data_IF_557655668783
#
_entry.id   IF_557655668783
#
_cell.length_a   1.000
_cell.length_b   1.000
_cell.length_c   1.000
_cell.angle_alpha   90.00
_cell.angle_beta   90.00
_cell.angle_gamma   90.00
#
_symmetry.space_group_name_H-M   'P 1'
#
loop_
_entity.id
_entity.type
_entity.pdbx_description
1 polymer ?
#
# COMPACT_ATOMS: atom_id res chain seq x y z
N UNK A 1 -32.16 -10.16 -1.67
CA UNK A 1 -30.81 -10.86 -1.21
C UNK A 1 -30.15 -10.41 0.17
N UNK A 2 -29.15 -11.55 0.64
CA UNK A 2 -28.57 -11.25 2.04
C UNK A 2 -28.12 -9.68 2.24
N UNK A 3 -27.50 -9.32 3.19
CA UNK A 3 -26.85 -8.23 3.54
C UNK A 3 -25.34 -8.48 3.24
N UNK A 4 -24.62 -9.67 3.38
CA UNK A 4 -23.44 -10.31 2.94
C UNK A 4 -23.33 -9.90 1.45
N UNK A 5 -24.55 -10.74 0.78
CA UNK A 5 -24.59 -10.46 -0.84
C UNK A 5 -24.25 -9.14 -1.52
N UNK A 6 -24.84 -8.45 -0.97
CA UNK A 6 -24.85 -6.76 -1.22
C UNK A 6 -23.58 -6.07 -0.92
N UNK A 7 -22.69 -6.63 -0.10
CA UNK A 7 -21.53 -6.02 0.36
C UNK A 7 -20.54 -6.78 -0.47
N UNK A 8 -20.52 -8.13 -0.90
CA UNK A 8 -19.91 -8.47 -2.21
C UNK A 8 -20.03 -7.69 -3.12
N UNK A 9 -21.40 -7.62 -3.44
CA UNK A 9 -21.39 -6.76 -4.80
C UNK A 9 -21.04 -5.29 -4.74
N UNK A 10 -20.89 -4.50 -3.61
CA UNK A 10 -20.21 -3.32 -3.16
C UNK A 10 -19.07 -3.55 -3.64
N UNK A 11 -18.19 -4.44 -2.99
CA UNK A 11 -16.55 -4.55 -3.68
C UNK A 11 -16.27 -4.58 -4.60
N UNK A 12 -17.24 -5.66 -5.44
CA UNK A 12 -17.12 -5.67 -6.76
C UNK A 12 -17.23 -4.60 -7.82
N UNK A 13 -18.06 -4.14 -7.46
CA UNK A 13 -18.03 -2.38 -7.92
C UNK A 13 -17.03 -1.84 -8.03
N UNK A 14 -16.52 -1.35 -6.99
CA UNK A 14 -15.09 -0.76 -6.02
C UNK A 14 -14.26 -1.44 -7.13
N UNK A 15 -13.71 -2.62 -7.54
CA UNK A 15 -12.61 -2.68 -7.38
C UNK A 15 -12.78 -2.97 -9.49
N UNK A 16 -14.03 -2.86 -9.99
CA UNK A 16 -13.96 -2.88 -11.31
C UNK A 16 -14.35 -1.59 -11.63
N UNK A 17 -14.14 -0.59 -10.95
CA UNK A 17 -14.30 0.82 -11.32
C UNK A 17 -12.90 1.02 -11.21
N UNK A 18 -11.76 1.26 -10.53
CA UNK A 18 -10.47 1.27 -10.40
C UNK A 18 -9.37 0.66 -11.72
N UNK A 19 -10.15 0.17 -12.71
CA UNK A 19 -9.70 -0.52 -14.09
C UNK A 19 -8.06 -1.00 -13.73
N UNK A 20 -7.99 -1.53 -12.91
CA UNK A 20 -6.97 -2.59 -12.32
C UNK A 20 -7.02 -3.59 -13.00
N UNK A 21 -5.93 -4.28 -13.09
CA UNK A 21 -5.49 -5.25 -13.84
C UNK A 21 -5.48 -6.61 -12.58
N UNK A 22 -5.15 -6.48 -11.55
CA UNK A 22 -5.61 -7.07 -10.34
C UNK A 22 -6.94 -7.75 -10.54
N UNK A 23 -8.03 -7.30 -10.53
CA UNK A 23 -9.07 -7.33 -10.48
C UNK A 23 -9.40 -8.48 -11.33
N UNK A 24 -8.54 -8.55 -12.75
CA UNK A 24 -8.73 -9.62 -13.60
C UNK A 24 -8.31 -10.94 -13.46
N UNK A 25 -6.90 -10.58 -12.85
CA UNK A 25 -6.18 -11.81 -12.01
C UNK A 25 -7.14 -12.70 -11.18
N UNK A 26 -7.79 -11.51 -10.18
CA UNK A 26 -8.81 -12.74 -9.36
C UNK A 26 -9.58 -13.94 -9.97
N UNK A 27 -10.47 -13.83 -11.37
CA UNK A 27 -11.31 -14.21 -11.93
C UNK A 27 -10.96 -15.70 -12.18
N UNK A 28 -9.97 -16.15 -11.84
CA UNK A 28 -8.90 -17.84 -11.80
C UNK A 28 -9.29 -17.88 -10.57
N UNK A 29 -9.75 -17.23 -9.66
CA UNK A 29 -9.33 -17.95 -8.32
C UNK A 29 -11.08 -19.01 -8.06
N UNK A 30 -10.97 -19.91 -6.77
CA UNK A 30 -12.07 -20.24 -6.60
C UNK A 30 -13.28 -18.92 -6.20
N UNK A 31 -14.33 -19.16 -5.85
CA UNK A 31 -15.35 -17.75 -5.79
C UNK A 31 -15.18 -17.39 -4.12
N UNK A 32 -15.08 -18.36 -3.30
CA UNK A 32 -14.70 -17.94 -2.04
C UNK A 32 -13.52 -16.82 -1.92
N UNK A 33 -12.25 -17.58 -2.08
CA UNK A 33 -10.96 -16.51 -2.70
C UNK A 33 -11.22 -15.47 -3.28
N UNK A 34 -11.45 -15.80 -4.25
CA UNK A 34 -11.95 -14.18 -5.28
C UNK A 34 -12.71 -13.40 -4.77
N UNK A 35 -13.96 -13.50 -3.66
CA UNK A 35 -14.78 -12.49 -2.70
C UNK A 35 -13.67 -12.22 -2.30
N UNK A 36 -12.74 -12.63 -1.37
CA UNK A 36 -11.66 -12.37 -0.41
C UNK A 36 -10.98 -11.19 -0.78
N UNK A 37 -10.34 -12.08 -1.93
CA UNK A 37 -9.22 -10.70 -2.38
C UNK A 37 -10.01 -9.26 -3.03
N UNK A 38 -11.10 -10.00 -3.19
CA UNK A 38 -11.77 -8.18 -4.00
C UNK A 38 -12.20 -7.69 -2.94
N UNK A 39 -12.72 -7.80 -1.89
CA UNK A 39 -13.23 -7.31 -0.15
C UNK A 39 -11.61 -6.72 0.10
N UNK A 40 -10.61 -7.05 0.30
CA UNK A 40 -9.04 -6.88 0.92
C UNK A 40 -8.89 -5.44 -0.40
N UNK A 41 -9.10 -6.01 -1.60
CA UNK A 41 -8.16 -4.89 -2.85
C UNK A 41 -9.31 -3.61 -2.85
N UNK A 42 -10.40 -3.74 -2.51
CA UNK A 42 -11.79 -2.70 -2.46
C UNK A 42 -11.51 -2.18 -0.76
N UNK A 43 -11.14 -2.53 -0.16
CA UNK A 43 -10.98 -2.07 1.36
C UNK A 43 -9.21 -1.05 1.07
N UNK A 44 -7.94 -1.61 0.63
CA UNK A 44 -7.18 -0.90 -0.11
C UNK A 44 -7.32 0.13 -0.88
N UNK A 45 -8.04 -0.29 -1.67
CA UNK A 45 -8.34 1.09 -2.74
C UNK A 45 -9.16 2.61 -2.39
N UNK A 46 -10.30 1.97 -1.25
CA UNK A 46 -10.65 3.09 -0.44
C UNK A 46 -9.52 3.93 0.34
N UNK A 47 -8.66 3.36 1.12
CA UNK A 47 -7.78 4.19 1.74
C UNK A 47 -7.17 4.55 1.31
N UNK A 48 -6.80 4.44 -0.60
CA UNK A 48 -5.90 4.98 -1.23
C UNK A 48 -6.65 6.52 -1.57
N UNK A 49 -7.70 6.16 -2.38
CA UNK A 49 -8.90 6.91 -3.11
C UNK A 49 -9.23 8.19 -1.50
N UNK A 50 -9.40 7.41 -0.41
CA UNK A 50 -9.51 9.14 0.57
C UNK A 50 -8.23 9.68 0.96
N UNK A 51 -7.12 9.16 0.76
CA UNK A 51 -5.66 10.32 0.90
C UNK A 51 -5.48 10.95 -0.05
N UNK A 52 -5.79 10.40 -1.56
CA UNK A 52 -5.32 11.11 -2.89
C UNK A 52 -6.41 12.47 -2.82
N UNK A 53 -7.90 12.38 -2.21
CA UNK A 53 -9.13 13.26 -2.05
C UNK A 53 -8.64 14.42 -0.94
N UNK A 54 -7.57 13.71 0.03
CA UNK A 54 -7.10 14.79 0.80
C UNK A 54 -6.22 15.44 0.69
N UNK A 55 -4.86 15.16 -0.33
CA UNK A 55 -3.70 15.76 -0.91
C UNK A 55 -4.40 17.10 -2.22
N UNK A 56 -5.60 16.49 -2.67
CA UNK A 56 -5.91 17.75 -3.93
C UNK A 56 -6.98 19.04 -3.41
N UNK A 57 -7.19 18.45 -2.01
CA UNK A 57 -8.19 19.75 -1.67
C UNK A 57 -7.77 20.68 -0.98
N UNK A 58 -5.85 20.95 -0.85
CA UNK A 58 -5.38 21.83 0.07
C UNK A 58 -5.70 23.52 0.28
N UNK A 59 -7.44 23.66 -0.58
CA UNK A 59 -7.93 25.00 -0.10
C UNK A 59 -9.52 24.79 -0.28
N UNK A 60 -9.78 23.94 0.48
CA UNK A 60 -11.78 23.24 0.19
C UNK A 60 -11.69 22.95 1.73
N UNK A 61 -12.45 24.08 2.22
CA UNK A 61 -12.76 23.63 3.49
C UNK A 61 -13.57 22.35 4.15
N UNK A 62 -13.55 21.26 3.46
CA UNK A 62 -14.42 20.00 3.48
C UNK A 62 -13.29 19.36 4.21
N UNK A 63 -14.01 19.13 5.37
CA UNK A 63 -12.82 17.97 5.99
C UNK A 63 -12.60 16.67 5.15
N UNK A 64 -11.41 16.30 5.02
CA UNK A 64 -10.76 14.94 4.41
C UNK A 64 -11.54 14.08 5.06
N UNK A 65 -12.02 12.97 4.39
CA UNK A 65 -12.64 11.88 4.48
C UNK A 65 -11.77 10.70 5.36
N UNK A 66 -9.78 11.07 5.46
CA UNK A 66 -9.14 10.18 5.64
C UNK A 66 -8.61 10.45 7.57
N UNK A 67 -8.67 10.25 8.46
CA UNK A 67 -8.39 9.99 9.54
C UNK A 67 -8.08 8.65 9.68
N UNK A 68 -6.59 8.80 9.68
CA UNK A 68 -5.75 7.15 10.45
C UNK A 68 -6.93 6.27 11.55
N UNK A 69 -7.33 6.99 12.89
CA UNK A 69 -7.47 6.48 13.98
C UNK A 69 -8.76 6.07 13.44
N UNK A 70 -9.83 7.19 12.94
CA UNK A 70 -10.75 6.29 12.67
C UNK A 70 -11.07 5.21 11.79
N UNK A 71 -10.42 4.78 10.46
CA UNK A 71 -9.92 3.91 9.81
C UNK A 71 -9.83 2.52 10.58
N UNK A 72 -8.48 3.02 11.79
CA UNK A 72 -8.33 1.94 12.47
C UNK A 72 -9.39 1.10 13.36
N UNK A 73 -10.22 2.33 14.16
CA UNK A 73 -11.09 2.42 14.89
C UNK A 73 -12.52 1.37 13.93
N UNK A 74 -12.73 1.60 12.95
CA UNK A 74 -13.55 1.28 12.01
C UNK A 74 -13.52 -0.59 11.78
N UNK A 75 -11.96 -0.67 11.44
CA UNK A 75 -11.31 -1.58 11.30
C UNK A 75 -11.43 -2.59 12.67
N UNK A 76 -11.04 -2.11 14.20
CA UNK A 76 -11.04 -2.79 15.08
C UNK A 76 -12.81 -3.23 15.27
N UNK A 77 -13.95 -2.44 15.35
CA UNK A 77 -15.11 -3.00 15.12
C UNK A 77 -15.63 -3.40 14.38
N UNK A 78 -15.39 -3.84 13.33
CA UNK A 78 -15.45 -4.98 12.01
C UNK A 78 -16.40 -6.60 12.80
N UNK A 79 -15.48 -6.71 13.89
CA UNK A 79 -16.66 -7.69 14.86
C UNK A 79 -17.66 -7.48 15.68
N UNK A 80 -18.07 -6.03 15.68
CA UNK A 80 -18.94 -6.41 16.59
C UNK A 80 -20.27 -5.74 16.12
N UNK A 81 -21.26 -6.45 16.82
CA UNK A 81 -22.65 -6.71 16.23
C UNK A 81 -23.74 -5.13 16.05
N UNK A 82 -22.84 -4.27 16.86
CA UNK A 82 -23.36 -3.00 16.88
C UNK A 82 -23.10 -2.05 15.74
N UNK A 83 -23.92 -1.90 15.49
CA UNK A 83 -24.55 -0.67 14.35
C UNK A 83 -22.94 0.47 14.76
N UNK A 84 -22.02 0.83 13.56
CA UNK A 84 -21.34 1.77 14.08
C UNK A 84 -21.90 3.21 14.25
N UNK A 85 -22.02 3.44 15.31
CA UNK A 85 -23.18 5.24 15.81
C UNK A 85 -21.76 6.04 14.49
N UNK A 86 -22.32 6.05 13.62
CA UNK A 86 -21.77 7.39 12.14
C UNK A 86 -21.88 8.30 13.31
N UNK A 87 -20.93 9.02 13.28
CA UNK A 87 -20.47 10.49 13.79
C UNK A 87 -21.23 11.27 12.49
N UNK A 88 -22.52 12.11 13.03
CA UNK A 88 -22.94 12.51 11.87
C UNK A 88 -22.60 13.86 10.89
N UNK A 89 -21.02 14.02 11.36
CA UNK A 89 -20.59 14.95 10.23
C UNK A 89 -19.97 14.15 9.17
N UNK A 90 -19.44 12.89 9.45
CA UNK A 90 -18.82 11.84 8.73
C UNK A 90 -19.82 10.91 8.05
N UNK A 91 -20.96 10.61 8.40
CA UNK A 91 -22.42 10.30 7.73
C UNK A 91 -22.60 11.10 5.89
N UNK A 92 -22.02 11.93 5.40
CA UNK A 92 -22.35 12.09 4.40
C UNK A 92 -21.32 12.13 3.72
N UNK A 93 -19.65 11.75 3.32
CA UNK A 93 -18.81 11.04 3.21
C UNK A 93 -18.95 9.97 2.30
N UNK A 94 -18.54 10.04 0.69
CA UNK A 94 -19.02 9.25 -0.35
C UNK A 94 -18.06 8.02 -0.15
N UNK A 95 -16.77 8.14 0.62
CA UNK A 95 -15.63 6.97 1.24
C UNK A 95 -16.25 6.22 2.37
N UNK A 96 -16.52 6.93 3.36
CA UNK A 96 -17.02 6.30 4.47
C UNK A 96 -18.17 5.30 4.20
N UNK A 97 -19.24 5.91 3.69
CA UNK A 97 -20.46 5.16 3.27
C UNK A 97 -20.47 4.02 2.57
N UNK A 98 -18.76 3.89 1.26
CA UNK A 98 -18.31 3.18 0.78
C UNK A 98 -17.80 2.00 1.82
N UNK A 99 -17.14 2.31 2.72
CA UNK A 99 -16.40 1.57 3.85
C UNK A 99 -17.53 0.79 4.43
N UNK A 100 -18.75 1.24 5.30
CA UNK A 100 -19.80 0.32 5.24
C UNK A 100 -20.55 -0.19 4.07
N UNK A 101 -20.87 -0.54 3.01
CA UNK A 101 -20.94 -1.17 2.01
C UNK A 101 -20.37 -2.35 2.26
N UNK A 102 -19.07 -2.11 2.13
CA UNK A 102 -17.70 -2.96 2.26
C UNK A 102 -17.79 -3.93 3.73
N UNK A 103 -18.37 -3.49 4.57
CA UNK A 103 -17.94 -3.65 6.03
C UNK A 103 -18.22 -5.41 6.24
N UNK A 104 -19.39 -5.92 5.95
CA UNK A 104 -19.79 -7.47 6.29
C UNK A 104 -18.99 -8.50 4.91
N UNK A 105 -18.62 -8.11 3.96
CA UNK A 105 -17.65 -9.15 3.07
C UNK A 105 -16.38 -9.20 3.81
N UNK A 106 -15.65 -8.18 3.78
CA UNK A 106 -14.09 -8.00 4.52
C UNK A 106 -14.54 -8.39 5.89
N UNK A 107 -15.52 -8.18 7.04
CA UNK A 107 -15.73 -9.05 7.86
C UNK A 107 -14.93 -10.94 7.78
N UNK A 108 -16.36 -11.29 6.86
CA UNK A 108 -16.49 -12.60 6.50
C UNK A 108 -15.11 -13.26 5.64
N UNK A 109 -14.58 -12.41 5.27
CA UNK A 109 -12.97 -12.51 4.66
C UNK A 109 -12.04 -12.72 5.66
N UNK A 110 -12.11 -11.47 6.48
CA UNK A 110 -10.71 -11.85 7.83
C UNK A 110 -11.13 -13.17 8.59
N UNK A 111 -12.44 -13.49 9.23
CA UNK A 111 -12.84 -14.65 9.72
C UNK A 111 -12.57 -16.06 9.17
N UNK A 112 -13.12 -16.02 8.12
CA UNK A 112 -12.89 -17.21 7.33
C UNK A 112 -11.45 -17.44 6.62
N UNK A 113 -10.51 -16.52 6.69
CA UNK A 113 -9.42 -16.75 5.78
C UNK A 113 -8.40 -16.53 7.28
N UNK A 114 -8.85 -16.18 7.99
CA UNK A 114 -7.69 -16.01 8.94
C UNK A 114 -6.59 -14.52 8.42
N UNK A 115 -7.90 -13.39 8.61
CA UNK A 115 -6.33 -12.18 7.77
C UNK A 115 -6.02 -11.38 8.76
N UNK A 116 -4.77 -11.25 9.31
CA UNK A 116 -4.29 -11.12 10.39
C UNK A 116 -4.74 -9.48 9.92
N UNK A 117 -5.62 -8.60 11.30
CA UNK A 117 -6.07 -7.46 11.48
C UNK A 117 -4.96 -6.14 12.03
N UNK A 118 -3.87 -6.83 12.22
CA UNK A 118 -2.93 -5.80 12.37
C UNK A 118 -1.92 -5.51 10.41
N UNK A 119 -1.87 -6.78 9.33
CA UNK A 119 -1.68 -6.70 8.52
C UNK A 119 -2.67 -5.62 7.93
N UNK A 120 -4.13 -5.60 7.84
CA UNK A 120 -4.46 -4.47 7.50
C UNK A 120 -4.45 -2.95 7.95
N UNK A 121 -3.97 -3.21 9.67
CA UNK A 121 -3.59 -1.70 10.20
C UNK A 121 -2.57 -0.97 9.41
N UNK A 122 -1.59 -2.14 9.43
CA UNK A 122 -0.13 -1.88 8.55
C UNK A 122 -0.44 -1.37 7.01
N UNK A 123 -1.30 -1.57 6.60
CA UNK A 123 -1.86 -1.17 5.53
C UNK A 123 -2.33 0.28 5.25
N UNK A 124 -2.88 0.95 6.42
CA UNK A 124 -3.59 2.32 6.79
C UNK A 124 -2.42 2.66 7.22
N UNK A 125 -1.46 2.60 7.73
CA UNK A 125 -0.41 2.97 8.27
C UNK A 125 0.49 3.57 6.99
N UNK A 126 0.51 2.63 5.84
CA UNK A 126 1.52 2.59 4.78
C UNK A 126 0.77 4.16 4.09
N UNK A 127 -0.33 3.77 3.64
CA UNK A 127 -1.01 4.84 3.21
C UNK A 127 -1.46 6.02 3.71
N UNK A 128 -1.21 6.38 5.15
CA UNK A 128 -1.06 7.50 5.74
C UNK A 128 0.13 8.17 6.02
N UNK A 129 1.27 7.78 5.70
CA UNK A 129 2.83 7.75 5.49
C UNK A 129 2.86 8.27 4.10
N UNK A 130 2.33 8.02 3.49
CA UNK A 130 2.66 8.68 1.85
C UNK A 130 1.53 9.86 1.27
N UNK A 131 0.95 10.55 2.68
CA UNK A 131 0.12 11.78 2.44
C UNK A 131 1.05 13.13 3.20
N UNK A 132 2.17 12.44 3.42
CA UNK A 132 3.21 13.80 4.17
C UNK A 132 4.25 13.29 3.27
N UNK A 133 5.39 14.59 3.53
CA UNK A 133 6.62 14.39 3.02
C UNK A 133 7.42 13.58 4.06
N UNK A 134 8.57 12.60 3.24
CA UNK A 134 8.81 11.94 4.34
C UNK A 134 10.13 11.26 4.15
N UNK A 135 11.36 11.29 5.01
CA UNK A 135 12.63 11.34 5.15
C UNK A 135 13.10 9.74 5.30
N UNK A 136 13.40 9.31 4.61
CA UNK A 136 14.43 8.00 4.94
C UNK A 136 15.46 8.27 5.44
N UNK A 137 15.79 8.16 6.49
CA UNK A 137 17.63 8.38 7.06
C UNK A 137 17.97 7.29 6.87
N UNK A 138 17.91 5.90 7.11
CA UNK A 138 18.48 4.63 7.26
C UNK A 138 17.67 3.53 6.38
N UNK A 139 18.31 2.47 6.41
CA UNK A 139 17.81 1.73 5.60
C UNK A 139 16.77 0.86 6.38
N UNK A 140 16.54 0.52 7.42
CA UNK A 140 15.55 0.18 8.47
C UNK A 140 14.07 0.83 8.27
N UNK A 141 13.93 1.98 8.18
CA UNK A 141 13.30 2.68 8.22
C UNK A 141 12.36 2.70 6.87
N UNK A 142 13.24 2.61 6.03
CA UNK A 142 13.20 1.93 4.56
C UNK A 142 12.07 0.76 4.57
N UNK A 143 13.03 -0.33 5.38
CA UNK A 143 12.44 -1.47 5.47
C UNK A 143 10.81 -1.70 6.34
N UNK A 144 10.26 -0.87 7.39
CA UNK A 144 9.59 -0.67 7.68
C UNK A 144 8.29 0.16 6.90
N UNK A 145 8.69 0.96 5.74
CA UNK A 145 7.98 1.39 4.80
C UNK A 145 7.73 0.62 4.36
N UNK A 146 8.43 -0.64 3.62
CA UNK A 146 8.10 -1.62 2.53
C UNK A 146 7.33 -2.29 2.95
N UNK A 147 7.36 -2.65 3.97
CA UNK A 147 6.72 -3.41 5.33
C UNK A 147 4.88 -3.35 5.15
N UNK A 148 4.69 -2.02 5.27
CA UNK A 148 3.33 -1.14 5.63
C UNK A 148 2.95 -1.42 4.29
N UNK A 149 3.27 -0.79 2.96
CA UNK A 149 2.75 -0.31 1.75
C UNK A 149 3.36 -1.88 0.87
N UNK A 150 3.95 -2.88 1.19
CA UNK A 150 3.77 -3.77 0.37
C UNK A 150 3.70 -5.57 0.84
N UNK A 151 4.60 -5.60 2.12
CA UNK A 151 4.95 -7.07 2.85
C UNK A 151 3.32 -7.20 3.71
N UNK A 152 2.79 -6.57 3.95
CA UNK A 152 1.60 -6.25 4.47
C UNK A 152 0.00 -6.48 3.97
N UNK A 153 0.67 -6.30 2.81
CA UNK A 153 -0.55 -6.83 1.38
C UNK A 153 -0.65 -8.15 1.24
N UNK A 154 0.86 -8.43 1.24
CA UNK A 154 1.09 -9.73 0.68
C UNK A 154 0.71 -10.83 2.09
N UNK A 155 0.62 -10.57 2.82
CA UNK A 155 0.65 -11.16 4.24
C UNK A 155 -1.29 -11.54 3.84
N UNK A 156 -1.66 -10.70 3.83
CA UNK A 156 -3.15 -10.22 3.71
C UNK A 156 -3.69 -11.51 2.15
N UNK A 157 -2.74 -11.71 1.37
CA UNK A 157 -3.12 -12.13 0.14
C UNK A 157 -2.65 -13.59 0.27
N UNK A 158 -1.57 -14.02 1.05
CA UNK A 158 -1.05 -15.80 1.85
C UNK A 158 -1.85 -16.04 2.94
N UNK A 159 -2.88 -15.47 3.55
CA UNK A 159 -3.96 -15.64 4.16
C UNK A 159 -5.48 -16.27 3.69
N UNK A 160 -5.48 -15.90 2.17
CA UNK A 160 -6.78 -15.64 1.79
C UNK A 160 -6.05 -17.19 0.60
N UNK A 161 -4.89 -17.01 0.25
CA UNK A 161 -4.81 -18.34 -0.92
C UNK A 161 -3.56 -19.56 -0.01
N UNK A 162 -3.55 -19.41 1.41
CA UNK A 162 -3.07 -20.51 1.76
C UNK A 162 -3.91 -21.33 3.28
N UNK A 163 -3.45 -22.36 3.39
CA UNK A 163 -4.51 -22.85 4.98
C UNK A 163 -4.19 -22.08 6.19
N UNK A 164 -5.06 -21.64 6.56
CA UNK A 164 -5.66 -20.94 7.82
C UNK A 164 -4.59 -21.21 8.82
N UNK A 165 -3.90 -19.57 9.22
CA UNK A 165 -2.59 -19.52 10.25
C UNK A 165 -1.19 -19.45 9.41
N UNK A 166 -1.36 -19.79 8.16
CA UNK A 166 0.13 -19.80 7.36
C UNK A 166 0.66 -17.78 7.53
N UNK A 167 -0.35 -16.94 7.45
CA UNK A 167 -0.21 -15.61 7.38
C UNK A 167 0.57 -15.34 8.70
N UNK A 168 0.68 -16.36 9.91
CA UNK A 168 1.30 -15.83 11.16
C UNK A 168 2.47 -15.55 11.60
N UNK A 169 2.58 -14.45 12.46
CA UNK A 169 3.96 -14.03 12.61
C UNK A 169 4.89 -15.28 13.20
N UNK A 170 6.18 -15.48 12.38
CA UNK A 170 7.20 -16.78 13.03
C UNK A 170 7.08 -17.68 11.74
N UNK A 171 5.85 -17.86 11.00
CA UNK A 171 5.45 -19.19 10.12
C UNK A 171 6.64 -18.72 8.92
N UNK A 172 6.99 -19.85 8.25
CA UNK A 172 7.84 -19.92 7.36
C UNK A 172 7.03 -18.63 5.98
N UNK A 173 5.99 -18.80 5.54
CA UNK A 173 5.19 -18.32 4.77
C UNK A 173 5.24 -16.83 5.30
N UNK A 174 4.72 -16.46 6.38
CA UNK A 174 5.47 -15.34 6.99
C UNK A 174 6.26 -14.37 6.57
N UNK A 175 7.55 -15.37 6.53
CA UNK A 175 9.19 -14.60 6.44
C UNK A 175 8.64 -14.23 5.25
N UNK A 176 8.28 -15.49 4.23
CA UNK A 176 8.93 -15.32 2.60
C UNK A 176 7.48 -14.24 2.54
N UNK A 177 6.30 -14.26 2.60
CA UNK A 177 5.81 -12.95 2.39
C UNK A 177 6.19 -11.45 2.66
N UNK A 178 7.45 -11.08 3.84
CA UNK A 178 7.61 -10.37 4.11
C UNK A 178 8.80 -10.39 3.41
N UNK A 179 9.68 -10.87 3.06
CA UNK A 179 10.84 -10.66 2.03
C UNK A 179 10.16 -10.62 0.98
N UNK A 180 9.61 -11.49 -0.13
CA UNK A 180 8.46 -11.12 -1.19
C UNK A 180 8.27 -9.68 -1.48
N UNK A 181 7.32 -8.72 -0.39
CA UNK A 181 7.23 -7.98 -0.01
C UNK A 181 8.03 -6.75 -0.44
N UNK A 182 9.53 -6.84 0.54
CA UNK A 182 10.59 -5.98 0.54
C UNK A 182 11.22 -6.18 -1.02
N UNK A 183 11.22 -7.38 -1.68
CA UNK A 183 11.36 -7.79 -2.89
C UNK A 183 10.81 -6.79 -4.29
N UNK A 184 9.91 -6.64 -4.31
CA UNK A 184 8.78 -6.29 -5.21
C UNK A 184 8.91 -4.72 -4.70
N UNK A 185 8.55 -4.48 -3.78
CA UNK A 185 8.95 -2.86 -3.42
C UNK A 185 9.99 -2.02 -3.76
N UNK A 186 11.10 -2.77 -3.47
CA UNK A 186 12.71 -2.31 -3.79
C UNK A 186 12.29 -1.97 -5.49
N UNK A 187 11.99 -3.69 -6.48
CA UNK A 187 11.78 -3.14 -7.49
C UNK A 187 10.82 -1.86 -8.04
N UNK A 188 9.97 -1.50 -7.41
CA UNK A 188 9.12 -0.66 -7.89
C UNK A 188 9.47 0.61 -7.57
N UNK A 189 10.48 0.75 -6.44
CA UNK A 189 11.54 2.24 -6.08
C UNK A 189 12.41 2.63 -7.34
N UNK A 190 13.06 1.39 -7.53
CA UNK A 190 14.07 1.22 -8.58
C UNK A 190 13.66 1.98 -9.98
N UNK A 191 12.16 1.04 -10.81
CA UNK A 191 11.79 1.48 -11.44
C UNK A 191 11.14 2.61 -11.61
N UNK A 192 10.50 3.22 -10.77
CA UNK A 192 9.99 4.53 -10.53
C UNK A 192 10.54 5.62 -9.94
N UNK A 193 11.85 5.45 -9.95
CA UNK A 193 12.73 6.65 -9.18
C UNK A 193 13.05 7.78 -10.29
N UNK A 194 12.78 8.28 -11.52
CA UNK A 194 12.60 9.23 -12.13
C UNK A 194 11.01 9.99 -12.13
N UNK A 195 9.68 8.71 -11.67
CA UNK A 195 8.61 9.51 -12.04
C UNK A 195 8.76 9.94 -10.31
N UNK A 196 8.87 9.33 -9.37
CA UNK A 196 9.13 9.96 -7.92
C UNK A 196 9.89 11.10 -7.64
N UNK A 197 11.07 11.42 -8.39
CA UNK A 197 11.39 12.37 -8.19
C UNK A 197 11.03 14.04 -8.92
N UNK A 198 9.55 13.36 -9.54
CA UNK A 198 8.94 14.49 -10.23
C UNK A 198 8.13 14.93 -9.31
N UNK A 199 7.56 13.85 -8.27
CA UNK A 199 7.10 14.57 -7.42
C UNK A 199 7.75 15.17 -5.85
N UNK A 200 8.95 15.22 -6.43
CA UNK A 200 9.69 15.60 -5.04
C UNK A 200 9.58 14.53 -3.94
N UNK A 201 9.89 13.34 -4.44
CA UNK A 201 10.06 11.63 -3.86
C UNK A 201 11.33 11.26 -3.74
N UNK A 202 11.95 10.65 -3.19
CA UNK A 202 13.46 9.88 -2.85
C UNK A 202 12.59 9.10 -1.88
N UNK A 203 12.67 7.33 -2.33
CA UNK A 203 12.76 7.07 -1.36
C UNK A 203 13.77 5.80 -1.06
N UNK A 204 14.84 6.18 -1.50
CA UNK A 204 16.51 5.99 -0.63
C UNK A 204 16.89 6.61 0.58
N UNK A 205 17.04 5.47 0.93
CA UNK A 205 17.94 6.14 2.46
C UNK A 205 18.67 7.15 2.32
N UNK A 206 18.82 8.12 3.32
CA UNK A 206 19.58 8.88 3.09
C UNK A 206 21.53 8.48 3.19
N UNK A 207 21.60 7.48 4.00
CA UNK A 207 22.63 7.42 4.45
C UNK A 207 23.43 6.17 2.80
N UNK A 208 22.81 5.56 2.45
CA UNK A 208 23.37 4.89 0.96
C UNK A 208 23.62 6.54 0.17
N UNK A 209 22.45 7.31 0.20
CA UNK A 209 23.25 8.12 -0.74
C UNK A 209 24.19 8.77 -0.31
N UNK A 210 24.44 9.48 1.09
CA UNK A 210 25.42 9.73 1.46
C UNK A 210 26.66 8.79 1.33
N UNK A 211 26.51 7.44 1.68
CA UNK A 211 27.89 6.28 1.03
C UNK A 211 28.29 6.53 -0.05
N UNK A 212 27.22 6.61 -1.46
CA UNK A 212 27.50 6.58 -2.71
C UNK A 212 28.14 8.23 -3.15
N UNK A 213 28.02 9.01 -2.17
CA UNK A 213 28.03 10.40 -2.40
C UNK A 213 27.11 11.48 -3.25
N UNK A 214 26.15 11.21 -2.88
CA UNK A 214 24.53 12.04 -3.75
C UNK A 214 24.61 12.60 -2.10
N UNK A 215 23.51 13.76 -2.29
CA UNK A 215 22.73 14.30 -1.89
C UNK A 215 21.00 14.11 -2.07
N UNK A 216 19.87 14.20 -1.22
CA UNK A 216 18.84 13.91 -1.84
C UNK A 216 18.51 15.14 -2.44
N UNK A 217 19.33 16.63 -2.44
CA UNK A 217 18.98 17.39 -3.59
C UNK A 217 20.05 17.53 -5.19
N UNK A 218 20.58 16.78 -4.94
CA UNK A 218 21.79 16.85 -6.10
C UNK A 218 21.21 15.56 -6.35
N UNK A 219 20.09 14.61 -6.14
CA UNK A 219 19.80 13.12 -6.75
C UNK A 219 18.48 13.72 -7.61
N UNK A 220 18.00 14.65 -6.78
CA UNK A 220 16.87 15.20 -7.46
C UNK A 220 16.46 15.90 -8.76
N UNK A 221 17.93 16.80 -8.58
CA UNK A 221 18.40 17.47 -10.05
C UNK A 221 18.67 16.86 -10.65
N UNK A 222 19.48 15.39 -10.35
CA UNK A 222 19.71 14.83 -11.86
C UNK A 222 18.79 13.75 -12.60
N UNK A 223 17.79 13.85 -11.57
CA UNK A 223 16.39 12.75 -12.12
C UNK A 223 15.60 13.87 -12.54
N UNK A 224 15.55 14.54 -12.38
CA UNK A 224 14.40 15.60 -12.85
C UNK A 224 14.91 16.38 -14.20
N UNK A 225 15.96 16.32 -14.43
CA UNK A 225 16.32 16.64 -16.22
C UNK A 225 15.53 16.43 -17.38
N UNK A 226 14.76 17.49 -18.22
CA UNK A 226 13.78 17.35 -18.80
C UNK A 226 14.13 16.10 -20.04
N UNK A 227 15.26 16.19 -20.42
CA UNK A 227 16.07 15.41 -21.51
C UNK A 227 16.63 14.03 -21.38
N UNK A 228 15.79 13.28 -21.41
CA UNK A 228 16.24 11.74 -21.17
C UNK A 228 18.01 11.74 -22.05
N UNK A 229 18.49 12.02 -22.98
CA UNK A 229 19.86 11.87 -22.91
C UNK A 229 20.62 12.46 -22.16
N UNK A 230 20.33 13.27 -21.85
CA UNK A 230 20.94 14.80 -20.88
C UNK A 230 20.47 13.99 -19.38
N UNK A 231 19.78 13.18 -19.12
CA UNK A 231 19.43 12.38 -18.36
C UNK A 231 20.59 11.61 -17.50
N UNK A 232 20.42 10.61 -19.04
CA UNK A 232 20.91 9.03 -18.73
C UNK A 232 22.44 9.66 -18.58
N UNK A 233 22.99 10.46 -19.78
CA UNK A 233 24.45 11.41 -19.55
C UNK A 233 25.02 11.69 -18.49
N UNK A 234 24.24 12.31 -17.80
CA UNK A 234 24.54 12.50 -15.97
C UNK A 234 24.09 11.78 -14.92
N UNK A 235 23.82 10.57 -15.87
CA UNK A 235 23.66 9.42 -14.26
C UNK A 235 24.98 8.16 -14.88
N UNK A 236 25.30 8.45 -16.39
CA UNK A 236 25.80 7.59 -16.29
C UNK A 236 27.27 7.62 -16.42
N UNK A 237 27.61 9.32 -15.67
CA UNK A 237 29.12 9.72 -15.78
C UNK A 237 29.09 9.83 -14.65
N UNK A 238 28.86 9.04 -13.89
CA UNK A 238 29.39 9.05 -12.11
C UNK A 238 29.04 7.49 -12.05
N UNK A 239 29.46 6.83 -11.65
CA UNK A 239 30.22 5.88 -11.06
C UNK A 239 29.61 5.63 -9.61
N UNK A 240 29.11 6.54 -8.75
CA UNK A 240 28.47 6.47 -8.11
C UNK A 240 26.99 5.69 -8.08
N UNK A 241 26.42 6.44 -9.38
CA UNK A 241 24.95 5.39 -9.89
C UNK A 241 25.36 4.22 -9.49
N UNK A 242 25.97 3.55 -10.23
CA UNK A 242 26.19 1.87 -10.44
C UNK A 242 26.54 1.52 -8.86
N UNK A 243 27.00 2.02 -8.34
CA UNK A 243 27.23 2.13 -7.03
C UNK A 243 25.73 1.80 -5.81
N UNK A 244 25.02 3.15 -6.13
CA UNK A 244 23.83 2.95 -5.51
C UNK A 244 22.89 2.11 -6.01
N UNK A 245 22.55 1.97 -7.12
CA UNK A 245 21.93 0.70 -8.04
C UNK A 245 22.04 -0.66 -7.68
N UNK A 246 23.04 -0.80 -7.29
CA UNK A 246 23.86 -2.27 -7.33
C UNK A 246 23.47 -2.69 -5.62
N UNK A 247 23.66 -1.72 -4.99
CA UNK A 247 23.46 -1.60 -3.41
C UNK A 247 21.87 -2.11 -3.56
N UNK A 248 20.89 -1.25 -3.81
CA UNK A 248 19.33 -2.12 -4.27
C UNK A 248 19.05 -3.17 -4.64
N UNK A 249 19.60 -3.23 -5.99
CA UNK A 249 19.64 -4.45 -6.45
C UNK A 249 19.77 -5.48 -5.99
N UNK A 250 21.19 -5.47 -5.15
CA UNK A 250 21.73 -6.83 -4.57
C UNK A 250 21.03 -7.08 -2.97
N UNK A 251 20.24 -5.81 -2.91
CA UNK A 251 19.19 -5.97 -1.41
C UNK A 251 17.81 -6.34 -2.12
N UNK A 252 17.13 -6.17 -3.22
CA UNK A 252 15.99 -6.99 -3.59
C UNK A 252 16.11 -8.08 -4.07
N UNK A 253 17.69 -8.43 -4.51
CA UNK A 253 18.08 -9.86 -5.14
C UNK A 253 18.46 -10.88 -3.78
N UNK A 254 18.57 -10.35 -2.51
CA UNK A 254 18.90 -11.23 -1.25
C UNK A 254 17.02 -11.41 -0.71
N UNK A 255 16.07 -10.72 -1.19
CA UNK A 255 14.33 -11.33 -0.57
C UNK A 255 13.78 -11.95 -1.79
N UNK A 256 14.56 -12.35 -2.87
CA UNK A 256 14.11 -13.67 -3.78
C UNK A 256 14.29 -14.77 -3.34
#
# INVERSE_FOLDING_TARGET
MSNLQESHQACEQIAQSSGSNFYRAFEFLRLDRRRAMTALYAFSRLADDATDEAQTNVNDVRPSDWNLDDWIHWLDDLDSNQKYVENPSKASSTTFGQLQRIRLALADSIERFGIPKEALREILRGVDQDTRPFHIERYEQLQAYMFRVASAVGLACIAIWSDHGAAQVGSPAYRMGVDCGHAFQLTNILRDLVEDAQRDRIYLANEDLMRTGFTKPSLLESLKLSDPAIRQQAISNQGKWQELIDIYTQRAAACY
#
